data_IF_339630546451
#
_entry.id   IF_339630546451
#
_cell.length_a   1.000
_cell.length_b   1.000
_cell.length_c   1.000
_cell.angle_alpha   90.00
_cell.angle_beta   90.00
_cell.angle_gamma   90.00
#
_symmetry.space_group_name_H-M   'P 1'
#
loop_
_entity.id
_entity.type
_entity.pdbx_description
1 polymer ?
#
# COMPACT_ATOMS: atom_id res chain seq x y z
N UNK A 1 -16.25 7.72 -11.12
CA UNK A 1 -16.41 7.33 -9.67
C UNK A 1 -15.70 6.26 -9.09
N UNK A 2 -14.63 5.51 -9.68
CA UNK A 2 -13.91 5.08 -9.53
C UNK A 2 -12.70 5.76 -9.24
N UNK A 3 -11.93 6.58 -9.58
CA UNK A 3 -10.95 7.59 -9.22
C UNK A 3 -11.09 8.20 -7.94
N UNK A 4 -12.23 8.70 -7.56
CA UNK A 4 -12.80 9.80 -6.16
C UNK A 4 -12.29 8.39 -5.14
N UNK A 5 -13.43 7.22 -5.31
CA UNK A 5 -13.49 6.11 -4.78
C UNK A 5 -11.92 5.59 -3.95
N UNK A 6 -11.02 5.60 -5.16
CA UNK A 6 -9.33 5.11 -4.66
C UNK A 6 -8.51 6.58 -3.55
N UNK A 7 -9.05 7.73 -4.75
CA UNK A 7 -8.79 8.90 -3.49
C UNK A 7 -9.35 9.18 -2.31
N UNK A 8 -10.31 8.61 -1.75
CA UNK A 8 -11.07 8.77 -0.84
C UNK A 8 -10.57 7.40 0.35
N UNK A 9 -10.28 6.08 0.03
CA UNK A 9 -9.72 4.65 0.28
C UNK A 9 -8.63 5.32 0.79
N UNK A 10 -7.03 5.98 0.06
CA UNK A 10 -6.32 6.15 0.58
C UNK A 10 -6.28 7.01 1.75
N UNK A 11 -7.65 8.55 1.76
CA UNK A 11 -7.25 8.92 2.56
C UNK A 11 -8.10 8.45 4.31
N UNK A 12 -8.64 7.81 3.82
CA UNK A 12 -9.62 6.97 5.10
C UNK A 12 -8.24 5.88 5.93
N UNK A 13 -7.57 5.63 4.78
CA UNK A 13 -6.10 4.53 5.47
C UNK A 13 -5.07 5.25 6.05
N UNK A 14 -4.89 6.05 5.93
CA UNK A 14 -4.00 7.16 5.78
C UNK A 14 -4.46 8.04 7.38
N UNK A 15 -5.70 8.50 7.59
CA UNK A 15 -6.67 8.82 8.81
C UNK A 15 -6.48 7.92 9.80
N UNK A 16 -6.85 6.30 9.50
CA UNK A 16 -7.18 5.46 10.42
C UNK A 16 -5.74 5.36 11.01
N UNK A 17 -4.18 4.78 10.37
CA UNK A 17 -2.94 4.56 10.51
C UNK A 17 -2.51 5.79 11.97
N UNK A 18 -2.80 6.89 11.22
CA UNK A 18 -2.24 8.18 12.22
C UNK A 18 -2.84 8.28 12.97
N UNK A 19 -4.80 8.03 13.07
CA UNK A 19 -5.39 7.58 14.61
C UNK A 19 -5.05 6.51 15.54
N UNK A 20 -4.65 5.61 14.62
CA UNK A 20 -4.29 4.50 15.95
C UNK A 20 -3.08 4.86 16.74
N UNK A 21 -1.99 5.50 15.81
CA UNK A 21 -0.94 6.10 16.70
C UNK A 21 -1.28 7.05 17.79
N UNK A 22 -2.27 7.87 17.09
CA UNK A 22 -2.37 9.30 18.56
C UNK A 22 -3.44 8.11 19.86
N UNK A 23 -4.22 7.34 18.91
CA UNK A 23 -4.46 6.54 20.46
C UNK A 23 -3.81 5.84 21.28
N UNK A 24 -3.20 4.98 20.66
CA UNK A 24 -2.62 3.79 21.35
C UNK A 24 -1.48 4.27 21.37
N UNK A 25 -0.63 5.46 21.26
CA UNK A 25 0.94 5.85 20.97
C UNK A 25 1.75 4.25 20.31
N UNK A 26 1.39 3.67 19.71
CA UNK A 26 2.18 2.31 18.93
C UNK A 26 1.66 2.29 17.53
N UNK A 27 2.71 1.90 16.45
CA UNK A 27 2.67 1.63 14.95
C UNK A 27 1.81 0.63 14.75
N UNK A 28 0.04 0.53 14.31
CA UNK A 28 -0.33 -0.73 13.64
C UNK A 28 0.52 -1.70 13.26
N UNK A 29 -0.06 -3.08 13.46
CA UNK A 29 1.21 -3.64 12.64
C UNK A 29 2.86 -4.23 13.31
N UNK A 30 3.18 -3.29 13.48
CA UNK A 30 4.17 -3.66 14.62
C UNK A 30 4.22 -3.53 15.78
N UNK A 31 3.38 -3.59 16.17
CA UNK A 31 2.70 -3.66 17.88
C UNK A 31 2.35 -4.96 18.02
N UNK A 32 3.96 -5.60 19.12
CA UNK A 32 3.79 -6.77 19.07
C UNK A 32 1.85 -7.65 19.91
N UNK A 33 2.01 -8.56 19.72
CA UNK A 33 0.74 -9.50 19.59
C UNK A 33 0.30 -9.53 21.07
N UNK A 34 1.22 -9.56 21.76
CA UNK A 34 0.78 -9.80 23.51
C UNK A 34 0.35 -8.32 23.63
N UNK A 35 1.01 -7.46 23.47
CA UNK A 35 0.63 -6.31 24.10
C UNK A 35 -0.55 -5.88 23.42
N UNK A 36 -0.65 -5.51 22.32
CA UNK A 36 -1.88 -5.62 21.36
C UNK A 36 -3.04 -6.31 22.00
N UNK A 37 -2.98 -6.98 22.40
CA UNK A 37 -4.40 -8.00 22.47
C UNK A 37 -5.12 -7.76 23.79
N UNK A 38 -3.47 -7.32 24.56
CA UNK A 38 -4.36 -6.39 26.10
C UNK A 38 -5.04 -5.53 25.79
N UNK A 39 -4.96 -4.58 24.67
CA UNK A 39 -5.08 -3.17 24.96
C UNK A 39 -6.17 -3.48 23.77
N UNK A 40 -6.96 -3.99 22.84
CA UNK A 40 -7.50 -4.33 21.97
C UNK A 40 -7.90 -6.01 21.47
N UNK A 41 -8.70 -6.25 22.55
CA UNK A 41 -9.49 -7.72 22.72
C UNK A 41 -9.46 -8.30 21.44
N UNK A 42 -8.58 -9.44 20.87
CA UNK A 42 -9.07 -10.53 20.10
C UNK A 42 -7.98 -10.44 18.90
N UNK A 43 -7.16 -8.85 19.16
CA UNK A 43 -6.01 -9.44 18.42
C UNK A 43 -5.04 -10.42 18.21
N UNK A 44 -4.61 -10.80 16.96
CA UNK A 44 -3.54 -12.39 17.18
C UNK A 44 -2.07 -12.11 17.14
N UNK A 45 -2.28 -10.92 15.76
CA UNK A 45 -0.72 -10.79 15.11
C UNK A 45 -0.23 -9.43 15.74
N UNK A 46 1.10 -9.31 15.19
CA UNK A 46 1.96 -8.41 15.41
C UNK A 46 3.04 -8.41 14.92
N UNK A 47 4.10 -7.36 15.48
CA UNK A 47 5.12 -7.37 14.69
C UNK A 47 6.45 -7.33 16.06
N UNK A 48 7.76 -6.90 15.83
CA UNK A 48 8.95 -6.46 16.98
C UNK A 48 9.00 -5.09 17.72
N UNK A 49 7.23 -4.82 17.53
CA UNK A 49 7.51 -3.21 18.43
C UNK A 49 8.81 -2.04 17.93
N UNK A 50 9.40 -2.55 17.05
CA UNK A 50 10.55 -1.35 16.74
C UNK A 50 10.01 0.12 16.34
N UNK A 51 8.94 0.29 15.98
CA UNK A 51 8.21 1.65 15.59
C UNK A 51 8.59 1.74 14.04
N UNK A 52 8.08 0.66 13.39
CA UNK A 52 8.22 1.13 12.11
C UNK A 52 7.31 -0.31 11.57
N UNK A 53 6.53 -0.39 10.21
CA UNK A 53 6.36 -0.90 9.36
C UNK A 53 7.22 -1.32 8.85
N UNK A 54 7.95 -2.33 9.33
CA UNK A 54 8.97 -3.35 8.15
C UNK A 54 8.96 -5.03 8.73
N UNK A 55 10.10 -5.56 8.40
CA UNK A 55 10.45 -6.81 8.22
C UNK A 55 10.75 -7.45 9.54
N UNK A 56 9.75 -8.00 10.64
CA UNK A 56 9.78 -8.13 12.17
C UNK A 56 11.02 -9.70 12.02
N UNK A 57 11.49 -9.93 11.17
CA UNK A 57 11.54 -11.22 11.07
C UNK A 57 10.86 -12.99 10.34
N UNK A 58 9.64 -12.39 10.08
CA UNK A 58 8.69 -13.08 9.60
C UNK A 58 8.67 -13.14 8.19
N UNK A 59 9.19 -11.93 7.81
CA UNK A 59 8.65 -11.18 6.33
C UNK A 59 7.98 -10.62 6.40
N UNK A 60 7.91 -10.11 4.98
CA UNK A 60 7.03 -8.20 5.52
C UNK A 60 5.46 -8.69 5.11
N UNK A 61 4.90 -9.75 4.99
CA UNK A 61 3.42 -9.68 5.50
C UNK A 61 3.19 -9.62 6.73
N UNK A 62 4.31 -10.13 7.63
CA UNK A 62 4.37 -10.17 9.35
C UNK A 62 3.18 -8.94 9.37
N UNK A 63 3.69 -7.78 9.62
CA UNK A 63 3.69 -6.36 10.17
C UNK A 63 2.10 -6.01 8.83
N UNK A 64 2.61 -5.96 7.89
CA UNK A 64 1.40 -5.43 6.76
C UNK A 64 -0.05 -6.37 6.92
N UNK A 65 -0.13 -7.48 7.02
CA UNK A 65 -1.23 -7.99 7.20
C UNK A 65 -1.84 -8.12 8.82
N UNK A 66 -0.65 -7.76 9.55
CA UNK A 66 -1.23 -7.67 11.16
C UNK A 66 -1.77 -6.22 11.40
N UNK A 67 -1.39 -5.32 10.47
CA UNK A 67 -1.72 -3.79 10.54
C UNK A 67 -3.43 -3.63 10.08
N UNK A 68 -3.79 -4.36 9.23
CA UNK A 68 -5.14 -4.62 9.02
C UNK A 68 -6.05 -5.22 9.77
N UNK A 69 -5.83 -6.08 10.76
CA UNK A 69 -6.28 -6.65 12.29
C UNK A 69 -6.36 -5.83 13.00
N UNK A 70 -5.31 -4.81 13.22
CA UNK A 70 -5.60 -4.30 14.54
C UNK A 70 -6.01 -2.84 14.27
N UNK A 71 -6.03 -2.21 12.78
CA UNK A 71 -7.10 -1.16 12.55
C UNK A 71 -8.28 -1.60 12.49
N UNK A 72 -8.69 -3.00 12.16
CA UNK A 72 -10.16 -3.34 12.01
C UNK A 72 -10.74 -3.84 13.30
N UNK A 73 -10.22 -4.67 14.01
CA UNK A 73 -10.27 -4.71 15.76
C UNK A 73 -10.83 -3.95 16.47
N UNK A 74 -9.80 -2.32 15.92
CA UNK A 74 -9.92 -1.19 16.91
C UNK A 74 -11.20 -0.47 16.45
N UNK A 75 -11.60 -0.91 15.17
CA UNK A 75 -12.68 -0.08 14.36
C UNK A 75 -12.12 1.34 14.22
N UNK A 76 -10.78 1.21 13.55
CA UNK A 76 -10.36 2.48 12.59
C UNK A 76 -10.79 2.06 11.26
N UNK A 77 -11.01 0.70 10.70
CA UNK A 77 -11.43 0.52 9.07
C UNK A 77 -12.71 -0.35 9.20
N UNK A 78 -13.45 -0.24 8.25
CA UNK A 78 -14.46 -1.45 8.47
C UNK A 78 -14.03 -2.67 7.33
N UNK A 79 -14.09 -3.91 7.80
CA UNK A 79 -13.79 -5.21 7.29
C UNK A 79 -13.76 -6.12 8.89
N UNK A 80 -13.10 -7.45 8.74
CA UNK A 80 -12.75 -8.16 9.40
C UNK A 80 -11.34 -8.99 8.86
N UNK A 81 -10.18 -8.12 9.19
CA UNK A 81 -9.25 -8.62 9.11
C UNK A 81 -8.51 -9.41 9.85
N UNK A 82 -7.88 -10.75 9.70
CA UNK A 82 -7.13 -11.89 10.75
C UNK A 82 -6.02 -11.63 11.04
N UNK A 83 -5.42 -10.92 9.86
CA UNK A 83 -3.74 -10.54 10.14
C UNK A 83 -2.65 -11.30 9.57
N UNK A 84 -3.00 -13.03 9.58
CA UNK A 84 -2.18 -14.11 9.36
C UNK A 84 -1.28 -14.01 8.23
N UNK A 85 -0.07 -14.11 9.08
CA UNK A 85 1.52 -13.86 8.24
C UNK A 85 1.75 -15.23 7.16
N UNK A 86 0.98 -16.43 7.65
CA UNK A 86 0.79 -17.88 6.26
C UNK A 86 1.59 -17.34 5.29
N UNK A 87 0.45 -16.82 4.08
CA UNK A 87 1.38 -16.21 2.91
C UNK A 87 0.72 -14.79 2.73
N UNK A 88 1.08 -14.34 1.68
CA UNK A 88 0.37 -13.09 0.85
C UNK A 88 -0.68 -13.27 0.35
N UNK A 89 -2.19 -12.38 0.85
CA UNK A 89 -2.87 -12.13 -0.12
C UNK A 89 -2.99 -12.81 -1.45
N UNK A 90 -3.62 -13.69 -1.57
CA UNK A 90 -4.21 -13.80 -3.56
C UNK A 90 -5.48 -14.08 -3.48
N UNK A 91 -6.01 -14.68 -4.95
CA UNK A 91 -7.23 -14.13 -5.58
C UNK A 91 -8.71 -14.84 -4.61
N UNK A 92 -8.61 -15.51 -3.92
CA UNK A 92 -9.55 -16.32 -3.40
C UNK A 92 -9.44 -15.49 -1.78
N UNK A 93 -8.05 -14.81 -1.45
CA UNK A 93 -8.19 -14.46 0.05
C UNK A 93 -9.50 -13.48 0.37
N UNK A 94 -10.22 -13.54 1.20
CA UNK A 94 -11.47 -12.21 1.64
C UNK A 94 -10.92 -11.81 2.80
N UNK A 95 -10.24 -11.88 3.62
CA UNK A 95 -10.19 -11.17 4.80
C UNK A 95 -8.61 -10.99 5.46
N UNK A 96 -7.86 -11.31 4.87
CA UNK A 96 -6.13 -10.84 4.65
C UNK A 96 -5.49 -9.38 4.36
N UNK A 97 -6.12 -8.87 3.43
CA UNK A 97 -6.00 -7.02 3.55
C UNK A 97 -7.36 -6.40 2.84
N UNK A 98 -7.61 -4.90 2.64
CA UNK A 98 -8.83 -4.40 1.89
C UNK A 98 -8.05 -4.43 0.04
N UNK A 99 -9.06 -4.69 -0.38
CA UNK A 99 -9.14 -4.41 -1.41
C UNK A 99 -9.74 -3.11 -2.26
N UNK A 100 -8.91 -2.72 -3.40
CA UNK A 100 -9.28 -1.86 -4.18
C UNK A 100 -10.78 -1.88 -5.26
N UNK A 101 -11.23 -1.10 -5.65
CA UNK A 101 -12.24 -0.95 -7.01
C UNK A 101 -11.83 -1.96 -8.04
N UNK A 102 -10.74 -2.22 -8.23
CA UNK A 102 -10.03 -3.17 -9.54
C UNK A 102 -9.51 -4.34 -8.42
N UNK A 103 -10.01 -4.66 -7.57
CA UNK A 103 -9.75 -6.01 -6.93
C UNK A 103 -8.55 -6.14 -6.00
N UNK A 104 -7.34 -5.76 -6.36
CA UNK A 104 -6.40 -5.70 -6.08
C UNK A 104 -6.51 -5.32 -4.68
N UNK A 105 -5.11 -5.71 -3.52
CA UNK A 105 -5.07 -5.75 -2.56
C UNK A 105 -4.33 -4.59 -2.39
N UNK A 106 -4.28 -3.64 -1.03
CA UNK A 106 -3.69 -2.75 -0.35
C UNK A 106 -2.75 -3.57 0.66
N UNK A 107 -1.53 -2.99 0.43
CA UNK A 107 -0.33 -2.98 1.11
C UNK A 107 0.16 -1.81 1.60
N UNK A 108 0.26 -1.72 3.16
CA UNK A 108 1.00 -0.63 3.47
C UNK A 108 2.16 -0.91 4.25
N UNK A 109 3.07 -0.50 4.04
CA UNK A 109 4.91 -0.89 4.57
C UNK A 109 5.61 0.25 4.41
N UNK A 110 6.75 0.28 4.74
CA UNK A 110 8.11 0.82 4.25
C UNK A 110 8.45 0.23 3.43
N UNK A 111 8.91 0.65 2.62
CA UNK A 111 9.44 -0.25 0.92
C UNK A 111 9.97 1.25 0.02
N UNK A 112 11.09 0.89 -0.55
CA UNK A 112 11.41 1.74 -1.83
C UNK A 112 10.87 1.10 -3.49
N UNK A 113 9.67 0.52 -2.95
CA UNK A 113 8.81 -0.07 -4.30
C UNK A 113 8.32 1.39 -4.94
N UNK A 114 8.99 1.89 -5.00
CA UNK A 114 8.32 3.23 -5.97
C UNK A 114 9.09 3.64 -7.49
N UNK A 115 8.60 4.28 -8.05
CA UNK A 115 9.55 5.02 -9.68
C UNK A 115 10.02 6.74 -9.42
N UNK A 116 11.11 6.48 -8.95
CA UNK A 116 12.00 8.31 -8.76
C UNK A 116 12.33 8.57 -9.81
N UNK A 117 12.03 8.44 -11.25
CA UNK A 117 12.28 9.19 -12.45
C UNK A 117 14.02 7.97 -12.62
N UNK A 118 14.25 8.53 -14.05
CA UNK A 118 15.75 8.01 -14.87
C UNK A 118 16.91 9.04 -13.39
N UNK A 119 17.37 7.99 -12.89
CA UNK A 119 18.50 8.56 -12.01
C UNK A 119 19.37 6.61 -11.38
N UNK A 120 18.60 5.87 -12.03
CA UNK A 120 19.23 4.12 -11.45
C UNK A 120 20.01 4.44 -9.81
N UNK A 121 19.50 4.88 -9.23
CA UNK A 121 19.26 4.92 -7.72
C UNK A 121 17.81 3.90 -7.18
N UNK A 122 18.10 3.43 -6.73
CA UNK A 122 17.31 3.22 -5.75
C UNK A 122 16.48 3.95 -4.46
N UNK A 123 15.22 4.32 -4.82
CA UNK A 123 14.87 5.72 -4.00
C UNK A 123 14.89 5.04 -2.27
N UNK A 124 14.77 6.02 -1.69
CA UNK A 124 14.28 5.52 -0.42
C UNK A 124 13.59 5.19 0.12
N UNK A 125 14.04 4.25 1.56
CA UNK A 125 12.40 3.88 2.32
C UNK A 125 11.85 4.80 2.79
N UNK A 126 10.14 4.71 2.27
CA UNK A 126 9.26 5.23 2.93
C UNK A 126 8.09 5.05 3.05
N UNK A 127 7.71 4.78 4.03
CA UNK A 127 5.91 4.24 4.42
C UNK A 127 5.33 4.88 3.21
N UNK A 128 4.53 3.78 2.37
CA UNK A 128 3.69 4.05 1.08
C UNK A 128 2.90 2.84 0.99
N UNK A 129 1.61 3.22 0.64
CA UNK A 129 0.51 2.69 0.33
C UNK A 129 0.63 1.89 -0.92
N UNK A 130 0.89 0.54 -1.61
CA UNK A 130 0.58 -0.20 -2.71
C UNK A 130 -0.90 0.55 -2.53
N UNK A 131 -1.72 1.19 -3.80
CA UNK A 131 -3.13 0.74 -4.31
C UNK A 131 -3.52 -0.56 -4.62
N UNK A 132 -2.37 -1.49 -5.14
CA UNK A 132 -2.46 -2.98 -5.36
C UNK A 132 -2.92 -2.74 -6.95
N UNK A 133 -2.00 -3.55 -8.00
CA UNK A 133 -1.91 -3.85 -9.28
C UNK A 133 -3.62 -4.46 -9.84
N UNK A 134 -3.82 -3.57 -11.19
CA UNK A 134 -5.02 -4.14 -11.91
C UNK A 134 -5.85 -3.06 -11.79
N UNK A 135 -5.19 -1.45 -11.83
CA UNK A 135 -5.64 -0.68 -11.64
C UNK A 135 -5.38 0.19 -13.50
N UNK A 136 -6.28 0.65 -14.36
CA UNK A 136 -5.77 1.08 -15.68
C UNK A 136 -5.40 2.01 -15.79
N UNK A 137 -4.27 2.23 -16.47
CA UNK A 137 -3.37 3.27 -16.95
C UNK A 137 -4.15 4.53 -16.79
N UNK A 138 -4.75 5.37 -18.09
CA UNK A 138 -5.61 6.10 -18.16
C UNK A 138 -6.68 6.49 -16.35
N UNK A 139 -6.71 5.73 -15.33
CA UNK A 139 -7.20 5.72 -14.00
C UNK A 139 -6.28 6.39 -13.34
N UNK A 140 -5.12 5.85 -13.37
CA UNK A 140 -4.00 6.39 -12.35
C UNK A 140 -3.51 7.94 -12.81
N UNK A 141 -3.40 8.07 -14.11
CA UNK A 141 -3.19 9.14 -14.47
C UNK A 141 -4.45 10.05 -14.36
N UNK A 142 -5.55 9.59 -14.36
CA UNK A 142 -6.65 10.91 -13.58
C UNK A 142 -6.71 11.08 -12.28
N UNK A 143 -6.17 9.36 -11.57
CA UNK A 143 -5.63 9.90 -10.18
C UNK A 143 -5.02 11.18 -9.48
N UNK A 144 -3.82 10.95 -10.17
CA UNK A 144 -2.51 11.67 -10.16
C UNK A 144 -2.54 13.32 -10.37
N UNK A 145 -3.19 13.76 -11.36
CA UNK A 145 -3.76 14.94 -11.70
C UNK A 145 -4.90 15.42 -11.33
N UNK A 146 -5.50 14.53 -9.94
CA UNK A 146 -6.35 14.95 -9.06
C UNK A 146 -6.45 15.27 -7.96
N UNK A 147 -4.91 14.18 -6.76
CA UNK A 147 -4.88 14.49 -5.76
C UNK A 147 -3.25 14.91 -5.67
N UNK A 148 -2.43 14.95 -6.94
CA UNK A 148 -0.96 15.46 -6.97
C UNK A 148 -0.08 16.19 -8.20
N UNK A 149 0.38 15.79 -8.48
CA UNK A 149 1.13 16.61 -9.63
C UNK A 149 0.78 16.22 -11.55
N UNK A 150 0.21 15.02 -11.24
CA UNK A 150 0.03 13.76 -13.17
C UNK A 150 1.25 13.66 -12.97
N UNK A 151 2.18 13.14 -12.88
CA UNK A 151 3.69 12.60 -12.88
C UNK A 151 3.93 11.28 -12.07
N UNK A 152 4.36 10.24 -13.04
CA UNK A 152 4.42 8.64 -12.27
C UNK A 152 5.69 9.15 -11.25
N UNK A 153 6.24 10.05 -11.75
CA UNK A 153 7.70 9.72 -11.40
C UNK A 153 8.23 11.06 -9.97
N UNK A 154 6.84 11.70 -9.46
CA UNK A 154 7.44 13.33 -8.90
C UNK A 154 6.44 12.66 -8.28
N UNK A 155 6.08 13.80 -6.65
CA UNK A 155 4.94 14.08 -6.06
C UNK A 155 4.75 12.98 -4.76
N UNK A 156 3.46 12.68 -4.53
CA UNK A 156 3.09 11.67 -3.51
C UNK A 156 2.77 10.59 -4.17
N UNK A 157 2.00 10.50 -5.41
CA UNK A 157 1.67 9.64 -6.07
C UNK A 157 2.76 8.85 -6.91
N UNK A 158 2.96 7.73 -6.76
CA UNK A 158 4.36 7.20 -7.46
C UNK A 158 3.82 5.88 -8.29
N UNK A 159 4.49 5.99 -9.73
CA UNK A 159 4.32 4.48 -10.45
C UNK A 159 4.84 3.57 -9.28
N UNK A 160 4.31 2.41 -9.14
CA UNK A 160 5.02 1.09 -8.18
C UNK A 160 6.02 0.48 -9.62
N UNK A 161 7.41 -0.35 -8.96
CA UNK A 161 7.92 -1.12 -9.42
C UNK A 161 7.23 -1.91 -10.08
N UNK A 162 8.27 -2.72 -11.21
CA UNK A 162 7.73 -2.98 -11.91
C UNK A 162 8.15 -4.57 -12.22
N UNK A 163 9.25 -4.96 -10.67
CA UNK A 163 9.42 -6.35 -11.04
C UNK A 163 10.73 -6.00 -9.24
N UNK A 164 10.16 -7.00 -8.77
CA UNK A 164 11.10 -7.21 -7.48
C UNK A 164 10.21 -6.81 -6.09
N UNK A 165 9.56 -6.68 -6.00
CA UNK A 165 8.30 -5.74 -5.33
C UNK A 165 8.21 -6.28 -4.13
N UNK A 166 8.12 -5.88 -2.72
CA UNK A 166 8.34 -6.62 -1.43
C UNK A 166 7.07 -7.62 -1.18
N UNK A 167 5.86 -7.30 -1.66
CA UNK A 167 5.03 -8.09 -1.90
C UNK A 167 4.52 -9.03 -3.48
N UNK A 168 5.76 -8.99 -4.23
CA UNK A 168 5.83 -9.67 -5.28
C UNK A 168 4.52 -8.62 -6.19
N UNK A 169 4.05 -9.77 -7.19
CA UNK A 169 3.06 -9.05 -7.78
C UNK A 169 1.68 -8.22 -7.33
N UNK A 170 1.68 -7.60 -6.16
CA UNK A 170 0.59 -7.45 -5.12
C UNK A 170 1.36 -5.60 -5.37
N UNK A 171 2.69 -6.22 -5.35
CA UNK A 171 3.63 -4.23 -5.10
C UNK A 171 3.76 -3.95 -6.69
N UNK A 172 3.90 -4.99 -7.91
CA UNK A 172 4.85 -4.58 -9.40
C UNK A 172 3.20 -3.97 -10.22
N UNK A 173 3.96 -2.79 -11.03
CA UNK A 173 2.97 -2.82 -12.31
C UNK A 173 3.59 -2.93 -13.50
N UNK A 174 2.90 -2.83 -14.28
CA UNK A 174 3.83 -3.39 -15.82
C UNK A 174 3.95 -1.85 -16.14
N UNK A 175 4.90 -2.41 -16.97
CA UNK A 175 6.71 -1.19 -17.44
C UNK A 175 5.28 -0.22 -18.60
N UNK A 176 4.79 -1.12 -19.46
CA UNK A 176 4.24 0.04 -20.08
C UNK A 176 3.10 1.17 -19.71
N UNK A 177 3.00 1.30 -18.27
CA UNK A 177 2.17 1.86 -17.90
C UNK A 177 2.79 4.13 -17.64
N UNK A 178 4.19 3.90 -18.14
CA UNK A 178 4.68 5.03 -17.66
C UNK A 178 5.76 5.17 -19.35
N UNK A 179 5.60 6.42 -19.95
CA UNK A 179 6.57 6.74 -21.15
C UNK A 179 7.86 7.71 -20.20
N UNK A 180 9.00 6.48 -20.43
CA UNK A 180 9.97 7.16 -20.05
C UNK A 180 10.78 8.07 -21.19
N UNK A 181 10.07 7.74 -22.04
CA UNK A 181 11.06 8.65 -23.39
C UNK A 181 10.43 10.05 -23.46
N UNK A 182 9.32 10.78 -22.29
CA UNK A 182 9.44 12.25 -22.28
C UNK A 182 9.77 12.53 -20.90
N UNK A 183 10.45 13.82 -21.10
CA UNK A 183 11.05 14.36 -19.55
C UNK A 183 10.69 15.51 -19.22
N UNK A 184 9.57 15.30 -17.95
CA UNK A 184 9.56 14.29 -17.78
C UNK A 184 8.94 13.23 -17.99
N UNK A 185 9.31 11.70 -17.46
CA UNK A 185 8.38 10.40 -17.82
C UNK A 185 6.97 10.95 -17.49
N UNK A 186 5.79 10.64 -17.76
CA UNK A 186 4.42 10.89 -18.03
C UNK A 186 3.58 9.25 -18.02
N UNK A 187 2.69 9.71 -17.57
CA UNK A 187 1.77 8.26 -18.01
C UNK A 187 1.30 7.82 -18.62
N UNK A 188 1.36 6.97 -19.45
CA UNK A 188 1.50 6.19 -21.04
C UNK A 188 0.09 5.71 -20.88
N UNK A 189 -0.79 6.63 -21.40
CA UNK A 189 -2.41 6.29 -21.52
C UNK A 189 -2.60 5.67 -23.11
N UNK A 190 -1.79 5.86 -23.70
CA UNK A 190 -1.55 5.70 -25.31
C UNK A 190 -1.49 3.62 -25.44
N UNK A 191 -0.71 3.24 -24.44
CA UNK A 191 -0.92 2.11 -24.11
C UNK A 191 -2.21 1.20 -23.96
N UNK A 192 -3.01 1.87 -23.29
CA UNK A 192 -4.26 1.16 -22.80
C UNK A 192 -3.81 0.02 -21.95
N UNK A 193 -2.73 -0.03 -21.26
CA UNK A 193 -2.60 -0.58 -20.43
C UNK A 193 -3.74 -0.80 -18.91
N UNK A 194 -3.59 -2.00 -18.50
CA UNK A 194 -4.81 -2.75 -17.75
C UNK A 194 -4.02 -2.86 -15.89
N UNK A 195 -3.06 -3.19 -15.89
CA UNK A 195 -2.26 -4.05 -15.15
C UNK A 195 -1.55 -2.84 -14.82
N UNK A 196 -1.27 -1.66 -14.54
CA UNK A 196 -1.00 -0.82 -13.89
C UNK A 196 -0.99 -0.44 -12.15
N UNK A 197 -0.50 -0.23 -11.21
CA UNK A 197 -0.18 -0.23 -9.66
C UNK A 197 0.55 1.28 -9.61
N UNK A 198 0.37 1.75 -8.42
CA UNK A 198 0.75 2.85 -8.07
C UNK A 198 0.89 2.81 -6.50
N UNK A 199 2.01 3.60 -5.81
CA UNK A 199 2.02 3.87 -4.29
C UNK A 199 2.10 5.46 -4.27
N UNK A 200 1.01 5.30 -2.76
CA UNK A 200 0.89 6.96 -2.23
C UNK A 200 1.89 7.19 -1.22
N UNK A 201 2.89 7.57 -1.43
CA UNK A 201 3.84 7.90 -0.33
C UNK A 201 3.18 8.54 1.13
N UNK A 202 3.75 8.30 2.38
CA UNK A 202 3.32 8.88 3.56
C UNK A 202 4.34 9.70 4.71
#
# INVERSE_FOLDING_TARGET
>A
ARVRNIADQNSGVQAAYYGFIDRYRQVPGDWGATNAEKAIPGVDNGGNANGRLDDAGGGPQQEALALWEHLSKSRFIQGSFTGDPASLPDQDSTDLAPRNAFNGFLMLYRSSDYYDGEGGGTPSDQLNLVLGAGIPVNVLAELDRKIDDGLPASGVLRHAVTSGGTFGAISESSADCVDTTEDPPIWDIETNQQLCNAVYLY
#
